data_IF_096309593430
#
_entry.id   IF_096309593430
#
_cell.length_a   1.000
_cell.length_b   1.000
_cell.length_c   1.000
_cell.angle_alpha   90.00
_cell.angle_beta   90.00
_cell.angle_gamma   90.00
#
_symmetry.space_group_name_H-M   'P 1'
#
loop_
_entity.id
_entity.type
_entity.pdbx_description
1 polymer ?
#
# COMPACT_ATOMS: atom_id res chain seq x y z
N UNK A 1 -49.13 -4.99 -48.32
CA UNK A 1 -49.51 -5.87 -47.02
C UNK A 1 -48.66 -6.88 -47.00
N UNK A 2 -47.62 -7.28 -47.22
CA UNK A 2 -45.98 -7.68 -46.77
C UNK A 2 -45.58 -7.11 -45.93
N UNK A 3 -45.25 -5.56 -45.96
CA UNK A 3 -44.50 -4.86 -45.25
C UNK A 3 -44.82 -4.62 -43.97
N UNK A 4 -46.11 -4.50 -43.88
CA UNK A 4 -47.13 -4.48 -42.63
C UNK A 4 -46.64 -5.48 -41.49
N UNK A 5 -46.76 -6.58 -42.23
CA UNK A 5 -46.41 -8.22 -41.58
C UNK A 5 -44.89 -8.29 -41.09
N UNK A 6 -44.14 -7.26 -41.87
CA UNK A 6 -42.67 -7.48 -41.47
C UNK A 6 -42.61 -6.98 -40.24
N UNK A 7 -43.05 -5.51 -40.35
CA UNK A 7 -42.79 -4.75 -39.33
C UNK A 7 -43.84 -5.03 -37.73
N UNK A 8 -44.90 -5.81 -37.81
CA UNK A 8 -45.37 -6.13 -36.75
C UNK A 8 -44.25 -7.46 -36.23
N UNK A 9 -43.83 -8.33 -37.07
CA UNK A 9 -42.69 -9.36 -36.51
C UNK A 9 -41.59 -9.02 -35.93
N UNK A 10 -40.95 -7.47 -36.72
CA UNK A 10 -39.46 -6.89 -36.29
C UNK A 10 -40.21 -6.40 -34.07
N UNK A 11 -41.36 -5.74 -33.93
CA UNK A 11 -41.66 -5.47 -33.30
C UNK A 11 -42.01 -6.72 -32.09
N UNK A 12 -42.39 -7.65 -32.56
CA UNK A 12 -42.78 -8.62 -31.46
C UNK A 12 -41.31 -9.42 -31.11
N UNK A 13 -40.28 -9.30 -32.32
CA UNK A 13 -39.27 -9.71 -32.19
C UNK A 13 -38.46 -9.02 -31.17
N UNK A 14 -38.56 -7.43 -31.02
CA UNK A 14 -37.52 -6.34 -29.75
C UNK A 14 -38.11 -7.15 -28.97
N UNK A 15 -39.56 -7.02 -29.16
CA UNK A 15 -39.98 -7.11 -27.69
C UNK A 15 -39.90 -8.34 -26.71
N UNK A 16 -39.99 -9.27 -27.64
CA UNK A 16 -39.13 -10.45 -27.08
C UNK A 16 -37.72 -10.77 -26.15
N UNK A 17 -36.68 -9.83 -26.71
CA UNK A 17 -35.25 -9.46 -26.67
C UNK A 17 -36.19 -8.59 -25.09
N UNK A 18 -36.77 -7.64 -24.82
CA UNK A 18 -36.98 -6.91 -23.77
C UNK A 18 -37.29 -7.45 -22.57
N UNK A 19 -37.81 -8.64 -22.65
CA UNK A 19 -38.68 -9.54 -21.24
C UNK A 19 -37.42 -10.51 -21.26
N UNK A 20 -36.50 -10.59 -21.77
CA UNK A 20 -35.10 -11.70 -21.67
C UNK A 20 -33.88 -10.36 -21.03
N UNK A 21 -34.70 -9.35 -20.67
CA UNK A 21 -33.75 -8.56 -20.11
C UNK A 21 -33.57 -8.91 -18.16
N UNK A 22 -31.95 -9.47 -18.09
CA UNK A 22 -31.38 -9.84 -16.81
C UNK A 22 -32.48 -10.56 -15.78
N UNK A 23 -32.80 -11.69 -16.22
CA UNK A 23 -32.82 -12.84 -15.05
C UNK A 23 -31.79 -12.87 -14.55
N UNK A 24 -31.31 -11.97 -13.31
CA UNK A 24 -30.15 -12.54 -12.21
C UNK A 24 -30.14 -13.68 -11.92
N UNK A 25 -29.24 -14.42 -12.77
CA UNK A 25 -28.28 -15.70 -12.70
C UNK A 25 -28.46 -15.61 -11.16
N UNK A 26 -29.55 -16.37 -10.41
CA UNK A 26 -29.07 -17.09 -9.12
C UNK A 26 -27.60 -17.24 -8.69
N UNK A 27 -27.64 -16.15 -7.47
CA UNK A 27 -26.20 -16.20 -7.03
C UNK A 27 -25.62 -17.44 -7.00
N UNK A 28 -25.10 -18.40 -7.22
CA UNK A 28 -24.86 -19.82 -6.89
C UNK A 28 -24.91 -19.67 -5.57
N UNK A 29 -26.06 -20.21 -5.24
CA UNK A 29 -26.01 -21.03 -3.82
C UNK A 29 -24.51 -21.27 -3.44
N UNK A 30 -23.72 -20.93 -2.67
CA UNK A 30 -22.49 -21.55 -2.44
C UNK A 30 -23.02 -22.26 -1.19
N UNK A 31 -23.35 -23.88 -0.88
CA UNK A 31 -23.73 -24.57 -0.20
C UNK A 31 -22.53 -24.29 0.86
N UNK A 32 -23.25 -23.62 1.51
CA UNK A 32 -22.32 -22.70 2.95
C UNK A 32 -22.21 -24.34 3.19
N UNK A 33 -21.03 -25.00 3.56
CA UNK A 33 -21.50 -26.26 4.36
C UNK A 33 -21.97 -25.83 5.79
N UNK A 34 -23.07 -26.42 6.05
CA UNK A 34 -23.82 -26.51 7.15
C UNK A 34 -22.28 -27.04 8.25
N UNK A 35 -22.26 -25.64 9.35
CA UNK A 35 -20.93 -25.63 10.25
C UNK A 35 -21.56 -26.71 11.36
N UNK A 36 -21.43 -27.61 10.62
CA UNK A 36 -21.65 -29.12 12.13
C UNK A 36 -20.62 -29.23 12.21
N UNK A 37 -20.54 -29.19 13.64
CA UNK A 37 -19.05 -29.78 14.28
C UNK A 37 -18.69 -30.92 13.39
N UNK A 38 -18.04 -31.32 12.72
CA UNK A 38 -17.38 -32.26 11.54
C UNK A 38 -17.16 -33.69 12.70
N UNK A 39 -17.48 -34.55 12.50
CA UNK A 39 -16.55 -35.88 13.09
C UNK A 39 -15.43 -36.04 13.19
N UNK A 40 -14.64 -35.31 12.27
CA UNK A 40 -12.91 -35.16 12.08
C UNK A 40 -12.42 -34.20 13.50
N UNK A 41 -13.44 -33.28 13.71
CA UNK A 41 -13.05 -32.44 14.71
C UNK A 41 -13.48 -32.68 16.12
N UNK A 42 -14.15 -33.50 16.35
CA UNK A 42 -14.22 -34.25 17.57
C UNK A 42 -13.49 -35.32 17.80
N UNK A 43 -12.93 -36.28 17.00
CA UNK A 43 -11.36 -36.88 16.97
C UNK A 43 -10.61 -36.20 17.59
N UNK A 44 -10.14 -35.11 16.93
CA UNK A 44 -9.34 -34.68 17.40
C UNK A 44 -8.96 -33.74 18.73
N UNK A 45 -10.52 -33.49 18.80
CA UNK A 45 -10.56 -33.10 20.63
C UNK A 45 -10.92 -34.70 21.63
N UNK A 46 -10.84 -35.67 21.41
CA UNK A 46 -10.69 -36.80 21.93
C UNK A 46 -9.63 -37.49 22.00
N UNK A 47 -8.89 -38.18 20.85
CA UNK A 47 -7.82 -38.43 20.71
C UNK A 47 -6.10 -37.45 20.60
N UNK A 48 -6.71 -36.39 19.74
CA UNK A 48 -5.40 -35.75 19.36
C UNK A 48 -4.78 -34.42 21.01
N UNK A 49 -4.04 -34.30 20.85
CA UNK A 49 -2.89 -33.33 21.64
C UNK A 49 -3.16 -31.64 21.45
N UNK A 50 -3.78 -31.15 22.28
CA UNK A 50 -3.95 -29.74 21.87
C UNK A 50 -2.70 -28.78 22.44
N UNK A 51 -2.01 -28.52 21.45
CA UNK A 51 -0.70 -27.46 21.80
C UNK A 51 -1.56 -25.81 21.89
N UNK A 52 -0.60 -25.01 22.90
CA UNK A 52 -1.05 -23.62 22.71
C UNK A 52 0.79 -23.26 21.71
N UNK A 53 0.33 -22.20 21.20
CA UNK A 53 1.74 -21.65 20.51
C UNK A 53 2.73 -21.12 21.52
N UNK A 54 2.91 -21.00 22.72
CA UNK A 54 3.84 -20.90 23.46
C UNK A 54 4.35 -22.59 23.69
N UNK A 55 3.97 -23.11 23.79
CA UNK A 55 4.62 -24.97 23.28
C UNK A 55 5.81 -25.23 22.60
N UNK A 56 5.48 -24.33 21.30
CA UNK A 56 6.46 -24.39 20.20
C UNK A 56 7.39 -24.00 20.52
N UNK A 57 7.74 -23.19 21.63
CA UNK A 57 8.86 -22.59 21.54
C UNK A 57 10.10 -23.73 20.90
N UNK A 58 11.54 -22.97 20.17
CA UNK A 58 12.30 -23.33 20.15
C UNK A 58 12.64 -24.48 19.96
N UNK A 59 11.85 -26.01 20.66
CA UNK A 59 12.26 -27.20 20.30
C UNK A 59 11.80 -27.48 18.75
N UNK A 60 10.70 -27.20 18.77
CA UNK A 60 10.20 -27.27 16.99
C UNK A 60 10.90 -26.44 15.90
N UNK A 61 11.73 -25.63 16.57
CA UNK A 61 12.55 -25.69 15.63
C UNK A 61 13.74 -26.14 14.55
N UNK A 62 13.52 -27.19 15.41
CA UNK A 62 14.42 -27.99 14.66
C UNK A 62 13.97 -28.56 13.60
N UNK A 63 14.29 -27.96 12.05
CA UNK A 63 14.05 -28.90 11.29
C UNK A 63 14.30 -29.96 11.19
N UNK A 64 13.87 -31.30 10.92
CA UNK A 64 13.76 -32.70 10.76
C UNK A 64 14.97 -32.61 9.51
N UNK A 65 15.83 -33.48 9.55
CA UNK A 65 17.05 -33.16 8.58
C UNK A 65 18.83 -32.60 9.09
N UNK A 66 18.67 -31.79 10.05
CA UNK A 66 19.95 -31.41 10.32
C UNK A 66 19.97 -31.67 11.68
N UNK A 67 21.36 -32.91 11.57
CA UNK A 67 22.19 -32.98 12.72
C UNK A 67 21.70 -33.90 14.28
N UNK A 68 20.01 -33.86 14.19
CA UNK A 68 19.91 -34.84 15.51
C UNK A 68 18.79 -35.48 15.12
N UNK A 69 18.31 -36.59 15.10
CA UNK A 69 17.05 -37.18 14.92
C UNK A 69 16.53 -37.03 16.30
N UNK A 70 14.90 -36.59 16.42
CA UNK A 70 14.69 -36.98 17.55
C UNK A 70 14.87 -37.92 19.38
N UNK A 71 15.82 -37.69 19.81
CA UNK A 71 15.89 -39.34 20.32
C UNK A 71 15.01 -39.54 21.75
N UNK A 72 14.18 -38.65 21.74
CA UNK A 72 13.40 -38.50 22.88
C UNK A 72 12.29 -39.74 22.63
N UNK A 73 12.04 -40.98 23.66
CA UNK A 73 11.24 -41.96 23.46
C UNK A 73 10.08 -40.70 23.49
N UNK A 74 9.60 -40.34 24.08
CA UNK A 74 8.44 -39.08 24.11
C UNK A 74 7.78 -38.81 22.67
N UNK A 75 8.68 -38.84 21.51
CA UNK A 75 8.26 -38.10 20.18
C UNK A 75 7.88 -39.36 19.56
N UNK A 76 8.62 -40.44 20.02
CA UNK A 76 8.01 -41.90 19.52
C UNK A 76 6.96 -42.41 19.72
N UNK A 77 6.28 -42.05 20.94
CA UNK A 77 5.00 -42.16 21.21
C UNK A 77 4.03 -41.27 20.87
N UNK A 78 4.75 -40.14 20.72
CA UNK A 78 3.25 -39.26 19.75
C UNK A 78 3.37 -39.56 18.36
N UNK A 79 4.04 -40.35 17.55
CA UNK A 79 3.55 -40.66 16.37
C UNK A 79 2.38 -40.78 15.43
N UNK A 80 1.71 -41.48 16.58
CA UNK A 80 0.26 -41.64 16.14
C UNK A 80 -1.23 -40.81 16.45
N UNK A 81 -0.51 -40.41 17.19
CA UNK A 81 -1.93 -39.26 17.67
C UNK A 81 -1.79 -37.72 16.94
N UNK A 82 -2.80 -37.84 16.36
CA UNK A 82 -3.09 -36.04 15.57
C UNK A 82 -2.64 -35.30 16.64
N UNK A 83 -1.66 -34.49 16.29
CA UNK A 83 -1.07 -33.10 17.25
C UNK A 83 -1.76 -32.16 16.58
N UNK A 84 -2.67 -31.20 17.40
CA UNK A 84 -3.46 -30.08 17.00
C UNK A 84 -2.90 -28.64 17.53
N UNK A 85 -3.29 -26.97 16.78
CA UNK A 85 -3.77 -26.46 17.58
C UNK A 85 -4.59 -25.47 17.41
N UNK A 86 -4.86 -24.93 18.17
CA UNK A 86 -6.75 -24.09 17.96
C UNK A 86 -5.74 -22.39 17.85
N UNK A 87 -6.62 -21.88 17.16
CA UNK A 87 -6.55 -20.68 16.76
C UNK A 87 -7.68 -20.22 15.96
N UNK A 88 -7.59 -18.44 16.49
CA UNK A 88 -8.12 -18.09 15.05
C UNK A 88 -7.57 -16.99 14.30
N UNK A 89 -8.26 -16.65 13.26
CA UNK A 89 -7.57 -16.34 11.68
C UNK A 89 -7.46 -14.47 12.31
N UNK A 90 -6.63 -13.87 12.54
CA UNK A 90 -6.56 -12.76 12.53
C UNK A 90 -6.00 -11.64 11.37
N UNK A 91 -5.35 -12.19 10.54
CA UNK A 91 -4.91 -11.38 9.36
C UNK A 91 -5.81 -11.87 7.97
N UNK A 92 -5.58 -10.68 7.27
CA UNK A 92 -6.48 -10.95 5.78
C UNK A 92 -5.81 -10.11 4.51
N UNK A 93 -5.46 -11.36 3.57
CA UNK A 93 -4.58 -10.73 2.51
C UNK A 93 -5.80 -10.21 1.53
N UNK A 94 -6.92 -9.62 1.90
CA UNK A 94 -8.18 -8.95 0.84
C UNK A 94 -7.89 -7.40 1.17
N UNK A 95 -6.99 -6.82 1.62
CA UNK A 95 -6.23 -5.74 1.32
C UNK A 95 -5.17 -5.59 0.77
N UNK A 96 -4.40 -6.70 0.00
CA UNK A 96 -3.11 -6.82 -0.76
C UNK A 96 -1.73 -6.59 0.16
N UNK A 97 -2.20 -6.57 1.19
CA UNK A 97 -0.88 -6.27 1.77
C UNK A 97 -0.24 -7.46 2.36
N UNK A 98 -0.96 -8.71 2.35
CA UNK A 98 -0.67 -10.32 2.82
C UNK A 98 -0.75 -11.17 1.10
N UNK A 99 0.41 -11.84 1.14
CA UNK A 99 0.67 -12.55 -0.12
C UNK A 99 0.90 -14.01 0.57
N UNK A 100 0.14 -15.14 0.31
CA UNK A 100 -0.07 -16.41 0.63
C UNK A 100 0.48 -16.83 1.95
N UNK A 101 0.30 -16.16 2.83
CA UNK A 101 0.26 -16.44 4.27
C UNK A 101 -1.23 -15.89 4.85
N UNK A 102 -1.07 -16.48 5.94
CA UNK A 102 -2.10 -16.44 7.14
C UNK A 102 -1.70 -16.73 8.62
N UNK A 103 -1.77 -15.45 9.32
CA UNK A 103 -1.64 -15.66 10.51
C UNK A 103 -2.46 -15.77 11.50
N UNK A 104 -2.41 -16.81 12.26
CA UNK A 104 -3.38 -17.26 13.28
C UNK A 104 -3.23 -16.67 14.56
N UNK A 105 -3.97 -16.55 15.55
CA UNK A 105 -3.60 -15.78 16.79
C UNK A 105 -4.35 -17.47 18.16
N UNK A 106 -3.72 -17.55 19.12
CA UNK A 106 -4.74 -17.95 20.21
C UNK A 106 -3.99 -17.29 21.57
N UNK A 107 -4.71 -17.63 22.75
CA UNK A 107 -4.45 -16.58 23.73
C UNK A 107 -3.02 -16.75 24.67
N UNK A 108 -2.01 -17.68 23.68
CA UNK A 108 -0.66 -17.60 24.34
C UNK A 108 0.22 -16.98 23.21
N UNK A 109 -0.09 -16.97 21.71
CA UNK A 109 0.63 -16.28 20.87
C UNK A 109 0.10 -16.36 19.60
N UNK A 110 0.85 -16.35 18.58
CA UNK A 110 0.23 -16.25 17.31
C UNK A 110 1.56 -16.78 16.26
N UNK A 111 1.30 -16.83 15.24
CA UNK A 111 1.93 -17.74 13.93
C UNK A 111 1.54 -17.48 12.31
N UNK A 112 2.60 -17.41 11.61
CA UNK A 112 2.58 -16.83 10.29
C UNK A 112 2.41 -18.84 9.89
N UNK A 113 1.23 -19.13 9.08
CA UNK A 113 1.07 -19.79 8.35
C UNK A 113 1.58 -19.79 6.82
N UNK A 114 2.77 -20.64 6.37
CA UNK A 114 2.97 -20.25 5.01
C UNK A 114 1.85 -21.34 3.97
N UNK A 115 1.09 -20.38 2.99
CA UNK A 115 0.33 -21.12 2.08
C UNK A 115 0.75 -20.75 0.68
N UNK A 116 0.62 -22.09 -0.37
CA UNK A 116 0.50 -21.51 -1.83
C UNK A 116 -0.79 -21.28 -1.99
N UNK A 117 -1.75 -20.45 -1.73
CA UNK A 117 -2.58 -19.81 -2.10
C UNK A 117 -3.48 -18.20 -2.08
N UNK A 118 -3.65 -17.47 -2.77
CA UNK A 118 -4.42 -16.05 -2.44
C UNK A 118 -5.79 -16.19 -2.54
N UNK A 119 -6.03 -15.21 -2.12
CA UNK A 119 -7.75 -15.14 -1.90
C UNK A 119 -8.14 -15.66 -0.28
N UNK A 120 -6.93 -16.01 0.46
CA UNK A 120 -7.66 -16.84 1.23
C UNK A 120 -8.47 -15.88 2.30
N UNK A 121 -8.80 -14.95 2.65
CA UNK A 121 -10.16 -14.13 3.04
C UNK A 121 -11.17 -14.64 2.31
N UNK A 122 -11.66 -15.33 1.32
CA UNK A 122 -12.77 -16.05 0.95
C UNK A 122 -13.16 -17.43 1.88
N UNK A 123 -11.98 -18.20 2.58
CA UNK A 123 -12.18 -19.44 3.01
C UNK A 123 -11.86 -19.47 4.42
N UNK A 124 -10.70 -18.63 4.59
CA UNK A 124 -10.06 -18.37 6.48
C UNK A 124 -10.81 -17.00 6.55
N UNK A 125 -11.72 -16.36 6.91
CA UNK A 125 -12.05 -14.79 6.89
C UNK A 125 -11.85 -14.56 8.59
N UNK A 126 -10.94 -13.59 8.67
CA UNK A 126 -10.84 -12.80 10.11
C UNK A 126 -12.13 -13.27 11.29
N UNK A 127 -11.58 -13.79 11.86
CA UNK A 127 -12.68 -14.22 12.73
C UNK A 127 -12.92 -15.71 12.86
N UNK A 128 -12.32 -16.26 11.54
CA UNK A 128 -12.76 -17.84 11.72
C UNK A 128 -11.66 -18.68 12.77
N UNK A 129 -12.72 -19.52 13.02
CA UNK A 129 -11.96 -20.66 14.12
C UNK A 129 -11.13 -21.66 13.40
N UNK A 130 -10.06 -22.14 13.69
CA UNK A 130 -9.45 -23.04 12.91
C UNK A 130 -8.59 -23.95 13.60
N UNK A 131 -8.97 -25.30 13.80
CA UNK A 131 -7.23 -26.12 13.97
C UNK A 131 -6.67 -26.47 13.70
N UNK A 132 -5.21 -26.81 13.50
CA UNK A 132 -4.40 -27.06 12.49
C UNK A 132 -3.72 -28.12 12.88
N UNK A 133 -4.07 -29.15 12.32
CA UNK A 133 -3.29 -30.81 12.31
C UNK A 133 -1.16 -30.15 11.86
N UNK A 134 -1.05 -30.19 13.35
CA UNK A 134 0.49 -30.01 13.05
C UNK A 134 1.79 -31.39 12.23
N UNK A 135 1.21 -32.42 12.77
CA UNK A 135 1.88 -33.41 11.44
C UNK A 135 2.15 -33.21 10.22
N UNK A 136 3.70 -33.57 10.08
CA UNK A 136 4.43 -33.23 8.97
C UNK A 136 4.31 -31.55 8.71
N UNK A 137 4.08 -30.55 9.34
CA UNK A 137 4.45 -29.43 9.48
C UNK A 137 5.81 -28.92 10.08
N UNK A 138 6.15 -28.21 9.53
CA UNK A 138 7.47 -27.96 10.15
C UNK A 138 7.44 -26.03 10.82
N UNK A 139 8.22 -26.02 12.27
CA UNK A 139 8.32 -24.24 12.30
C UNK A 139 9.38 -23.88 12.10
N UNK A 140 10.18 -22.89 11.65
CA UNK A 140 10.85 -21.94 11.69
C UNK A 140 10.93 -20.62 11.59
N UNK A 141 12.20 -20.05 11.11
CA UNK A 141 11.85 -18.11 11.27
C UNK A 141 12.52 -18.14 9.90
N UNK A 142 11.98 -16.60 9.40
CA UNK A 142 12.31 -15.81 8.38
C UNK A 142 12.94 -14.32 8.67
N UNK A 143 13.98 -14.40 9.43
CA UNK A 143 14.45 -13.18 9.84
C UNK A 143 13.72 -12.92 10.84
N UNK A 144 13.95 -13.64 11.97
CA UNK A 144 13.26 -13.83 13.24
C UNK A 144 11.83 -13.82 13.10
N UNK A 145 11.02 -13.85 12.16
CA UNK A 145 9.45 -13.86 12.20
C UNK A 145 9.30 -15.34 11.94
N UNK A 146 8.51 -15.82 13.53
CA UNK A 146 8.31 -17.06 12.86
C UNK A 146 7.20 -17.35 12.05
N UNK A 147 7.57 -18.93 11.65
CA UNK A 147 6.51 -19.04 10.51
C UNK A 147 6.58 -20.39 10.74
N UNK A 148 5.43 -21.11 9.77
CA UNK A 148 4.63 -22.58 9.97
C UNK A 148 4.41 -23.24 8.38
N UNK A 149 4.60 -24.35 8.26
CA UNK A 149 4.36 -24.51 6.69
C UNK A 149 5.51 -25.84 6.20
N UNK A 150 5.08 -26.42 4.98
CA UNK A 150 6.18 -27.44 4.36
C UNK A 150 7.21 -27.30 4.98
N UNK A 151 7.92 -27.98 5.15
CA UNK A 151 9.58 -28.30 4.75
C UNK A 151 9.93 -27.82 3.05
N UNK A 152 10.61 -26.75 2.93
CA UNK A 152 11.46 -25.74 1.61
C UNK A 152 12.16 -26.80 0.96
N UNK A 153 13.42 -26.20 2.19
CA UNK A 153 14.69 -27.00 2.18
C UNK A 153 15.10 -27.26 3.30
N UNK A 154 16.39 -28.10 4.16
CA UNK A 154 17.49 -28.22 4.82
C UNK A 154 16.89 -26.89 6.20
N UNK A 155 16.69 -25.91 5.72
CA UNK A 155 17.04 -24.43 6.72
C UNK A 155 15.36 -23.24 6.92
N UNK A 156 14.73 -23.72 5.14
CA UNK A 156 13.53 -22.85 5.10
C UNK A 156 12.23 -23.79 5.29
N UNK A 157 11.33 -22.93 6.23
CA UNK A 157 9.80 -22.78 5.95
C UNK A 157 9.21 -22.92 4.59
N UNK A 158 8.56 -23.95 3.71
CA UNK A 158 8.08 -23.58 3.01
C UNK A 158 6.28 -23.65 2.49
N UNK A 159 5.68 -23.29 1.68
CA UNK A 159 4.27 -23.28 1.44
C UNK A 159 3.55 -24.54 1.82
N UNK A 160 2.16 -24.76 2.68
CA UNK A 160 1.90 -25.95 2.12
C UNK A 160 0.86 -25.62 0.76
N UNK A 161 0.81 -26.53 0.04
CA UNK A 161 0.61 -26.57 -1.43
C UNK A 161 -1.62 -26.43 -1.32
N UNK A 162 -2.02 -25.60 -2.41
CA UNK A 162 -3.00 -25.17 -2.22
C UNK A 162 -4.20 -26.58 -1.92
N UNK A 163 -4.10 -27.70 -2.51
CA UNK A 163 -4.35 -28.70 -2.67
C UNK A 163 -4.56 -29.77 -1.39
N UNK A 164 -3.48 -29.11 -0.17
CA UNK A 164 -3.71 -29.82 0.96
C UNK A 164 -4.02 -28.67 2.03
N UNK A 165 -3.97 -27.79 2.17
CA UNK A 165 -4.60 -26.86 2.80
C UNK A 165 -5.48 -27.04 3.79
N UNK A 166 -6.84 -27.72 3.06
CA UNK A 166 -8.02 -28.21 3.90
C UNK A 166 -7.44 -29.41 4.82
N UNK A 167 -6.47 -30.02 4.66
CA UNK A 167 -6.12 -31.47 5.66
C UNK A 167 -5.21 -30.91 6.56
N UNK A 168 -4.64 -29.46 6.44
CA UNK A 168 -3.89 -29.44 7.40
C UNK A 168 -4.53 -27.91 8.55
N UNK A 169 -5.33 -27.20 7.70
CA UNK A 169 -6.31 -25.77 8.31
C UNK A 169 -7.92 -26.50 8.12
N UNK A 170 -8.63 -26.65 8.96
CA UNK A 170 -9.37 -27.75 9.07
C UNK A 170 -10.31 -25.57 10.41
N UNK A 171 -11.39 -25.86 9.15
CA UNK A 171 -12.33 -24.59 10.17
C UNK A 171 -13.11 -24.96 10.87
N UNK A 172 -13.33 -24.48 11.93
CA UNK A 172 -14.02 -24.94 13.30
C UNK A 172 -15.20 -23.93 13.41
N UNK A 173 -16.37 -24.28 12.96
CA UNK A 173 -17.80 -22.90 13.12
C UNK A 173 -17.67 -22.25 12.20
N UNK A 174 -18.55 -21.44 12.26
CA UNK A 174 -18.81 -20.01 11.76
C UNK A 174 -17.46 -19.35 11.78
N UNK A 175 -17.44 -17.88 10.84
CA UNK A 175 -16.25 -17.18 11.32
C UNK A 175 -17.10 -15.87 11.88
N UNK A 176 -16.63 -15.07 12.96
CA UNK A 176 -17.11 -14.17 13.93
C UNK A 176 -16.01 -13.23 14.29
N UNK A 177 -16.76 -12.08 14.14
CA UNK A 177 -15.78 -10.88 14.63
C UNK A 177 -15.60 -10.88 16.14
N UNK A 178 -16.60 -11.71 16.96
CA UNK A 178 -16.55 -11.83 18.12
C UNK A 178 -15.56 -12.58 19.16
N UNK A 179 -15.12 -13.47 17.93
CA UNK A 179 -13.88 -14.58 18.30
C UNK A 179 -12.39 -14.28 18.00
N UNK A 180 -12.18 -13.15 17.30
CA UNK A 180 -10.93 -11.99 17.09
C UNK A 180 -10.49 -11.99 18.32
N UNK A 181 -9.60 -12.03 18.70
CA UNK A 181 -8.79 -11.80 20.22
C UNK A 181 -8.65 -10.25 20.00
N UNK A 182 -8.85 -9.82 21.48
CA UNK A 182 -8.45 -8.14 21.56
C UNK A 182 -7.06 -8.04 21.59
N UNK A 183 -6.96 -6.32 20.14
CA UNK A 183 -5.91 -6.38 20.38
C UNK A 183 -4.90 -5.71 21.57
N UNK A 184 -3.67 -6.26 21.21
CA UNK A 184 -2.41 -6.17 22.44
C UNK A 184 -2.27 -4.26 21.95
N UNK A 185 -2.11 -3.69 23.31
CA UNK A 185 -2.20 -1.99 22.87
C UNK A 185 -0.88 -1.68 24.01
N UNK A 186 -0.73 -0.02 23.16
CA UNK A 186 1.11 0.35 23.52
C UNK A 186 2.27 -0.40 24.44
N UNK A 187 1.46 -0.52 25.37
CA UNK A 187 2.31 -0.57 26.71
C UNK A 187 2.83 -2.27 26.71
N UNK A 188 2.41 -2.95 26.15
CA UNK A 188 2.21 -4.09 25.60
C UNK A 188 3.25 -4.41 24.45
N UNK A 189 3.51 -3.80 23.62
CA UNK A 189 3.56 -4.16 22.47
C UNK A 189 5.46 -3.97 22.03
N UNK A 190 5.85 -5.32 22.45
CA UNK A 190 7.14 -6.19 22.42
C UNK A 190 7.66 -7.27 21.19
N UNK A 191 8.56 -7.78 21.04
CA UNK A 191 8.88 -8.90 20.46
C UNK A 191 8.09 -10.14 21.01
N UNK A 192 7.30 -9.84 22.09
CA UNK A 192 6.74 -11.22 22.42
C UNK A 192 5.20 -10.86 22.12
N UNK A 193 5.06 -9.80 21.33
CA UNK A 193 3.58 -9.73 20.36
C UNK A 193 3.81 -10.10 19.18
N UNK A 194 4.88 -10.90 18.73
CA UNK A 194 4.95 -11.10 17.17
C UNK A 194 4.20 -11.45 16.73
N UNK A 195 3.35 -11.84 15.34
CA UNK A 195 2.31 -12.38 14.74
C UNK A 195 0.86 -12.25 15.78
N UNK A 196 0.90 -11.31 16.77
CA UNK A 196 -0.63 -10.93 17.05
C UNK A 196 -1.05 -9.83 16.79
N UNK A 197 -2.06 -9.89 16.71
CA UNK A 197 -3.10 -8.40 16.77
C UNK A 197 -2.76 -7.42 17.61
N UNK A 198 -2.20 -6.27 17.09
CA UNK A 198 -1.81 -4.59 18.08
C UNK A 198 -2.45 -3.72 17.47
N UNK A 199 -2.81 -2.71 18.25
CA UNK A 199 -3.90 -1.54 17.95
C UNK A 199 -2.84 -0.74 18.50
N UNK A 200 -2.08 0.25 17.67
CA UNK A 200 -1.33 1.62 18.16
C UNK A 200 -1.67 2.28 18.33
N UNK A 201 -1.94 3.29 18.81
CA UNK A 201 -2.64 4.56 19.19
C UNK A 201 -1.13 5.30 19.63
N UNK A 202 -2.20 6.52 18.70
CA UNK A 202 -1.03 8.03 19.29
C UNK A 202 0.06 7.97 18.04
N UNK A 203 0.06 7.21 16.95
CA UNK A 203 1.17 7.07 15.99
C UNK A 203 1.44 8.14 15.28
N UNK A 204 2.93 8.85 15.43
CA UNK A 204 3.37 9.68 14.28
C UNK A 204 4.09 9.37 12.88
N UNK A 205 4.00 9.50 12.16
CA UNK A 205 5.47 9.25 11.65
C UNK A 205 6.21 9.77 10.98
N UNK A 206 7.19 9.16 10.84
CA UNK A 206 8.56 10.08 10.97
C UNK A 206 7.94 11.03 9.74
N UNK A 207 8.91 12.34 9.78
CA UNK A 207 8.83 13.20 8.61
C UNK A 207 8.86 13.07 7.51
N UNK A 208 9.55 11.91 7.03
CA UNK A 208 10.14 12.07 5.71
C UNK A 208 9.09 10.93 4.92
N UNK A 209 8.34 10.76 5.78
CA UNK A 209 7.14 9.76 5.57
C UNK A 209 6.02 10.98 5.17
N UNK A 210 6.02 11.78 5.68
CA UNK A 210 4.65 13.03 5.56
C UNK A 210 4.43 13.47 4.05
N UNK A 211 3.43 13.42 3.66
CA UNK A 211 3.19 13.44 2.20
C UNK A 211 3.57 12.39 1.20
N UNK A 212 4.03 11.66 1.89
CA UNK A 212 4.54 10.28 1.09
C UNK A 212 2.90 9.18 0.79
N UNK A 213 2.93 8.10 0.09
CA UNK A 213 2.00 7.28 -0.05
C UNK A 213 2.62 6.32 0.49
N UNK A 214 1.68 5.56 1.38
CA UNK A 214 1.58 4.19 2.28
C UNK A 214 2.80 3.08 1.93
N UNK A 215 2.62 3.34 0.16
CA UNK A 215 3.78 2.28 -0.61
C UNK A 215 3.81 2.94 -1.76
N UNK A 216 4.36 2.87 -2.84
CA UNK A 216 4.88 3.79 -4.47
C UNK A 216 4.29 1.81 -4.96
N UNK A 217 3.53 2.39 -6.03
CA UNK A 217 2.81 1.43 -7.27
C UNK A 217 3.68 0.51 -7.88
N UNK A 218 5.04 0.36 -7.36
CA UNK A 218 6.10 -0.42 -8.03
C UNK A 218 7.24 -0.90 -6.96
N UNK A 219 7.09 -0.44 -5.86
CA UNK A 219 8.05 -1.39 -4.40
C UNK A 219 7.09 -0.99 -3.16
N UNK A 220 7.43 -1.92 -2.43
CA UNK A 220 6.75 -2.43 -1.20
C UNK A 220 7.61 -0.96 -0.33
N UNK A 221 7.10 -0.39 0.98
CA UNK A 221 7.60 0.29 1.67
C UNK A 221 7.66 0.15 2.84
N UNK A 222 8.52 1.16 3.46
CA UNK A 222 8.59 0.66 5.18
C UNK A 222 8.92 2.64 5.34
N UNK A 223 7.51 2.19 6.24
CA UNK A 223 7.87 4.37 7.13
C UNK A 223 7.58 3.85 8.41
N UNK A 224 8.98 4.63 9.19
CA UNK A 224 8.99 4.62 10.57
C UNK A 224 7.74 5.59 10.96
N UNK A 225 7.64 5.02 11.91
CA UNK A 225 6.49 5.64 13.28
C UNK A 225 6.46 5.47 14.63
N UNK A 226 6.56 6.86 15.25
CA UNK A 226 6.62 6.45 16.84
C UNK A 226 4.99 6.86 17.31
N UNK A 227 5.36 5.86 19.01
CA UNK A 227 4.24 5.86 19.66
C UNK A 227 4.81 5.87 21.16
N UNK A 228 4.00 6.26 21.78
CA UNK A 228 4.05 6.57 23.65
C UNK A 228 4.09 4.86 24.44
N UNK A 229 4.74 4.07 24.47
CA UNK A 229 4.86 2.55 25.21
C UNK A 229 5.70 3.30 26.59
N UNK A 230 4.66 2.83 27.50
CA UNK A 230 4.88 3.19 28.93
C UNK A 230 5.37 4.88 29.45
N UNK A 231 4.71 5.85 28.60
CA UNK A 231 5.39 7.26 28.57
C UNK A 231 6.31 7.00 27.98
N UNK A 232 7.50 6.74 27.22
CA UNK A 232 8.77 6.66 26.77
C UNK A 232 8.21 6.42 24.50
N UNK A 233 8.76 7.07 24.43
CA UNK A 233 8.93 7.07 22.53
C UNK A 233 9.31 5.80 22.25
N UNK A 234 8.87 5.01 21.73
CA UNK A 234 9.20 3.92 21.02
C UNK A 234 8.94 3.91 19.76
N UNK A 235 8.94 3.07 18.71
CA UNK A 235 8.72 3.30 17.36
C UNK A 235 8.30 1.82 16.70
N UNK A 236 8.15 2.09 15.77
CA UNK A 236 7.88 0.62 14.59
C UNK A 236 8.07 1.23 13.06
N UNK A 237 8.02 -0.22 12.40
CA UNK A 237 8.23 0.63 11.00
C UNK A 237 7.02 -0.29 10.28
N UNK A 238 5.88 0.86 9.67
CA UNK A 238 4.79 0.41 8.70
C UNK A 238 5.47 -0.21 7.87
N UNK A 239 4.85 -1.34 7.87
CA UNK A 239 5.43 -2.50 6.00
C UNK A 239 4.38 -2.16 5.07
N UNK A 240 4.24 -1.64 4.03
CA UNK A 240 3.31 -1.71 3.02
C UNK A 240 3.74 -2.15 1.67
N UNK A 241 2.69 -2.96 1.26
CA UNK A 241 3.26 -3.86 -0.23
C UNK A 241 2.81 -2.61 -1.08
N UNK A 242 3.35 -2.62 -2.22
CA UNK A 242 2.97 -2.11 -3.85
C UNK A 242 1.87 -2.74 -3.86
N UNK A 243 1.06 -3.95 -3.32
CA UNK A 243 -0.32 -4.24 -3.82
C UNK A 243 -0.98 -4.11 -2.77
N UNK A 244 -0.82 -3.41 -1.72
CA UNK A 244 -2.08 -3.04 -0.83
C UNK A 244 -2.71 -1.88 -1.40
N UNK A 245 -4.16 -1.94 -1.27
CA UNK A 245 -5.68 -1.44 -1.71
C UNK A 245 -5.18 0.18 -1.30
N UNK A 246 -4.72 0.18 -0.40
CA UNK A 246 -4.55 1.14 0.23
C UNK A 246 -3.10 2.20 0.64
N UNK A 247 -2.40 1.74 -0.84
CA UNK A 247 -1.12 1.72 -0.91
C UNK A 247 -0.85 3.56 -1.41
N UNK A 248 -1.70 3.85 -2.09
CA UNK A 248 -1.72 5.44 -2.52
C UNK A 248 -2.31 6.65 -1.53
N UNK A 249 -3.00 6.03 -0.41
CA UNK A 249 -3.22 6.95 1.00
C UNK A 249 -2.31 7.90 0.70
N UNK A 250 -2.22 8.76 1.52
CA UNK A 250 -0.92 9.75 1.41
C UNK A 250 -0.90 10.12 3.15
N UNK A 251 0.15 9.52 3.70
CA UNK A 251 0.11 9.63 5.10
C UNK A 251 0.04 11.57 5.09
N UNK A 252 -0.63 12.12 5.92
CA UNK A 252 -0.61 12.93 6.85
C UNK A 252 0.22 13.78 8.15
N UNK A 253 0.46 14.70 8.20
CA UNK A 253 1.13 15.15 9.30
C UNK A 253 -0.20 15.50 10.71
N UNK A 254 -0.86 13.70 10.94
CA UNK A 254 -1.71 13.61 11.47
C UNK A 254 -1.54 12.32 13.11
N UNK A 255 -1.58 12.34 13.69
CA UNK A 255 -2.29 11.30 14.64
C UNK A 255 -2.85 10.00 14.11
N UNK A 256 -2.67 9.16 14.94
CA UNK A 256 -3.21 7.63 13.76
C UNK A 256 -3.87 6.72 14.85
N UNK A 257 -4.27 5.98 14.80
CA UNK A 257 -4.37 4.67 15.22
C UNK A 257 -4.58 3.37 14.30
N UNK A 258 -2.91 2.66 14.31
CA UNK A 258 -3.02 1.86 13.45
C UNK A 258 -3.06 -0.02 14.26
N UNK A 259 -3.89 -0.38 13.48
CA UNK A 259 -4.29 -1.71 13.80
C UNK A 259 -3.65 -2.47 13.13
N UNK A 260 -3.11 -4.14 13.02
CA UNK A 260 -2.33 -4.86 12.39
C UNK A 260 -1.76 -6.00 12.85
N UNK A 261 -1.15 -6.97 12.27
CA UNK A 261 -0.10 -7.64 12.61
C UNK A 261 1.04 -7.44 12.72
N UNK A 262 1.49 -7.33 14.55
CA UNK A 262 2.87 -7.40 15.22
C UNK A 262 3.73 -8.66 13.96
N UNK A 263 4.95 -8.01 13.28
CA UNK A 263 5.87 -8.85 12.98
C UNK A 263 6.95 -8.60 13.48
N UNK A 264 8.30 -9.25 12.39
CA UNK A 264 9.58 -8.50 13.01
C UNK A 264 11.01 -9.03 11.62
N UNK A 265 11.61 -8.42 11.77
CA UNK A 265 12.22 -8.65 10.74
C UNK A 265 13.94 -7.70 11.39
N UNK A 266 14.95 -8.84 11.18
CA UNK A 266 16.25 -8.65 12.22
C UNK A 266 16.19 -7.83 13.04
N UNK A 267 15.18 -8.17 13.80
CA UNK A 267 15.20 -7.90 15.80
C UNK A 267 14.19 -6.33 15.90
N UNK A 268 14.23 -5.73 14.59
CA UNK A 268 13.11 -4.83 14.37
C UNK A 268 11.67 -4.72 14.10
N UNK A 269 10.89 -4.38 15.27
CA UNK A 269 9.09 -4.44 14.81
C UNK A 269 8.57 -3.90 13.32
N UNK A 270 8.02 -4.05 13.30
CA UNK A 270 7.03 -4.17 11.65
C UNK A 270 5.94 -4.52 11.88
N UNK A 271 4.72 -3.49 11.28
CA UNK A 271 3.52 -3.69 11.60
C UNK A 271 3.06 -3.98 10.24
N UNK A 272 2.30 -5.04 10.25
CA UNK A 272 1.61 -5.52 8.41
C UNK A 272 0.02 -4.65 9.29
N UNK A 273 -0.33 -3.65 8.49
CA UNK A 273 -1.77 -3.41 8.23
C UNK A 273 -2.62 -4.37 7.19
N UNK A 274 -3.62 -4.54 7.72
CA UNK A 274 -4.52 -5.31 7.16
C UNK A 274 -5.54 -4.84 5.98
N UNK A 275 -6.50 -3.87 6.08
CA UNK A 275 -6.94 -3.22 5.26
C UNK A 275 -7.00 -1.90 5.81
N UNK A 276 -7.51 -1.24 4.52
CA UNK A 276 -8.04 0.55 5.07
C UNK A 276 -8.47 1.01 6.40
N UNK A 277 -9.49 0.22 6.54
CA UNK A 277 -10.19 0.27 8.24
C UNK A 277 -9.51 0.24 8.71
N UNK A 278 -8.27 -0.76 9.07
CA UNK A 278 -6.98 -0.59 10.35
C UNK A 278 -6.30 0.46 10.21
N UNK A 279 -6.60 1.89 9.30
CA UNK A 279 -6.07 3.24 9.73
C UNK A 279 -6.98 4.37 10.04
N UNK A 280 -6.75 4.46 11.22
CA UNK A 280 -7.77 5.84 12.00
C UNK A 280 -6.75 7.16 11.80
N UNK A 281 -7.57 7.81 11.36
CA UNK A 281 -6.55 9.22 11.63
C UNK A 281 -7.80 10.22 12.68
N UNK A 282 -6.90 10.68 13.46
CA UNK A 282 -7.04 10.67 14.54
C UNK A 282 -7.71 12.79 14.30
N UNK A 283 -6.96 13.18 14.02
CA UNK A 283 -7.67 14.55 13.15
C UNK A 283 -8.57 14.67 12.33
N UNK A 284 -9.78 14.97 12.49
CA UNK A 284 -10.83 15.56 11.50
C UNK A 284 -10.81 16.50 11.08
N UNK A 285 -9.94 17.56 10.87
CA UNK A 285 -9.74 18.50 9.70
C UNK A 285 -10.12 18.66 8.87
N UNK A 286 -10.98 19.22 8.12
CA UNK A 286 -11.38 19.38 6.85
C UNK A 286 -9.94 19.20 6.06
N UNK A 287 -10.04 18.46 4.88
CA UNK A 287 -8.61 18.22 4.29
C UNK A 287 -8.80 19.77 3.05
N UNK A 288 -8.28 20.88 3.13
CA UNK A 288 -8.36 21.85 2.37
C UNK A 288 -7.00 21.52 1.00
N UNK A 289 -7.83 21.17 0.06
CA UNK A 289 -6.52 20.51 -1.41
C UNK A 289 -7.11 21.89 -2.89
N UNK A 290 -6.18 21.71 -3.47
CA UNK A 290 -6.06 22.41 -4.53
C UNK A 290 -5.43 21.24 -5.83
N UNK A 291 -6.21 20.95 -6.49
CA UNK A 291 -5.39 19.55 -7.71
C UNK A 291 -5.61 20.09 -8.74
N UNK A 292 -4.61 20.30 -9.84
CA UNK A 292 -4.44 20.19 -10.92
C UNK A 292 -4.09 19.05 -11.63
N UNK A 293 -5.01 18.37 -12.66
CA UNK A 293 -4.49 17.13 -13.12
C UNK A 293 -4.79 17.42 -14.67
N UNK A 294 -3.45 16.91 -15.38
CA UNK A 294 -3.10 17.04 -16.58
C UNK A 294 -3.21 16.62 -17.45
N UNK A 295 -4.76 15.61 -17.40
CA UNK A 295 -5.40 14.41 -18.25
C UNK A 295 -6.32 15.05 -19.66
N UNK A 296 -5.83 16.13 -19.02
CA UNK A 296 -6.95 17.32 -20.26
C UNK A 296 -5.69 18.47 -20.75
N UNK A 297 -5.78 19.52 -21.66
CA UNK A 297 -5.30 20.28 -21.84
C UNK A 297 -4.84 21.13 -21.03
N UNK A 298 -4.36 22.09 -20.51
CA UNK A 298 -4.51 22.94 -19.02
C UNK A 298 -4.38 24.12 -19.13
N UNK A 299 -3.39 24.34 -20.52
CA UNK A 299 -3.61 25.85 -21.03
C UNK A 299 -4.34 26.24 -21.61
N UNK A 300 -4.46 27.96 -20.99
CA UNK A 300 -5.60 28.91 -21.69
C UNK A 300 -5.84 30.15 -21.00
N UNK A 301 -7.01 30.39 -21.35
CA UNK A 301 -7.34 31.69 -20.15
C UNK A 301 -7.83 31.21 -18.78
N UNK A 302 -6.90 31.90 -17.86
CA UNK A 302 -7.59 31.49 -16.32
C UNK A 302 -7.10 30.20 -16.31
N UNK A 303 -6.30 29.85 -16.71
CA UNK A 303 -5.70 28.53 -16.59
C UNK A 303 -4.46 28.32 -16.08
N UNK A 304 -3.40 27.61 -16.75
CA UNK A 304 -1.98 27.26 -16.95
C UNK A 304 -1.54 27.72 -17.98
N UNK A 305 -0.04 28.60 -17.89
CA UNK A 305 0.01 29.66 -18.94
C UNK A 305 1.33 29.25 -19.11
N UNK A 306 2.23 29.79 -20.38
CA UNK A 306 3.60 28.90 -20.46
C UNK A 306 4.39 30.15 -20.88
N UNK A 307 5.07 30.17 -20.66
CA UNK A 307 6.16 31.52 -20.91
C UNK A 307 7.80 30.68 -21.21
N UNK A 308 7.60 31.34 -22.72
CA UNK A 308 8.89 30.47 -23.69
C UNK A 308 10.17 31.09 -23.58
N UNK A 309 11.15 31.04 -23.38
CA UNK A 309 12.50 31.79 -23.87
C UNK A 309 12.86 32.04 -25.43
N UNK A 310 12.57 31.16 -26.20
CA UNK A 310 12.60 30.82 -27.71
C UNK A 310 11.24 30.45 -28.16
N UNK A 311 11.14 31.57 -29.34
CA UNK A 311 9.87 30.62 -29.64
C UNK A 311 9.99 29.59 -30.61
N UNK A 312 8.99 28.71 -30.12
CA UNK A 312 8.58 27.56 -30.84
C UNK A 312 9.67 26.24 -31.17
N UNK A 313 10.78 26.03 -30.16
CA UNK A 313 11.75 24.57 -30.57
C UNK A 313 11.93 24.34 -29.04
N UNK A 314 11.42 24.70 -28.14
CA UNK A 314 11.69 24.72 -26.24
C UNK A 314 10.81 25.37 -25.65
N UNK A 315 9.46 24.48 -25.53
CA UNK A 315 8.53 24.93 -24.56
C UNK A 315 7.72 24.05 -23.89
N UNK A 316 7.51 24.05 -22.68
CA UNK A 316 5.94 23.11 -22.43
C UNK A 316 5.42 23.01 -23.19
N UNK A 317 4.84 21.58 -23.17
CA UNK A 317 3.57 21.06 -24.31
C UNK A 317 2.66 20.12 -23.32
N UNK A 318 1.25 19.91 -23.76
CA UNK A 318 0.77 18.74 -23.43
C UNK A 318 0.46 17.63 -24.26
N UNK A 319 0.72 16.32 -23.89
CA UNK A 319 1.31 15.29 -24.71
C UNK A 319 -0.09 14.84 -24.51
N UNK A 320 -1.14 15.01 -25.75
CA UNK A 320 -2.92 14.34 -25.50
C UNK A 320 -2.32 12.66 -25.20
N UNK A 321 -1.36 12.09 -26.12
CA UNK A 321 -1.32 10.57 -25.55
C UNK A 321 -0.76 9.99 -24.49
N UNK A 322 -0.10 10.86 -23.56
CA UNK A 322 0.38 10.35 -22.48
C UNK A 322 -0.20 11.23 -20.90
N UNK A 323 -1.34 12.17 -21.86
CA UNK A 323 -2.08 12.91 -20.21
C UNK A 323 -1.10 13.69 -19.89
N UNK A 324 0.36 14.26 -19.98
CA UNK A 324 1.19 14.97 -19.37
C UNK A 324 1.26 16.29 -19.90
N UNK A 325 2.32 17.42 -19.16
CA UNK A 325 3.00 18.32 -19.17
C UNK A 325 3.93 17.78 -19.64
N UNK A 326 5.07 17.86 -20.51
CA UNK A 326 6.20 17.86 -21.10
C UNK A 326 7.04 19.11 -21.65
N UNK A 327 8.42 18.99 -21.15
CA UNK A 327 9.74 19.77 -21.44
C UNK A 327 10.54 19.02 -21.87
N UNK A 328 11.26 19.15 -23.16
CA UNK A 328 12.07 18.56 -23.82
C UNK A 328 13.82 18.78 -23.80
N UNK A 329 14.62 18.25 -23.27
CA UNK A 329 15.84 18.62 -22.60
C UNK A 329 16.66 19.22 -23.82
N UNK A 330 17.77 19.23 -24.01
CA UNK A 330 18.57 19.52 -25.13
C UNK A 330 19.29 18.46 -25.58
N UNK A 331 19.23 17.44 -24.67
CA UNK A 331 19.37 16.03 -25.85
C UNK A 331 18.12 15.42 -27.03
N UNK A 332 17.33 16.00 -26.88
CA UNK A 332 16.44 16.11 -28.02
C UNK A 332 16.47 17.20 -29.69
N UNK A 333 17.69 17.70 -29.18
CA UNK A 333 17.61 19.44 -30.14
C UNK A 333 19.33 19.22 -30.77
N UNK A 334 19.76 19.79 -32.12
CA UNK A 334 20.70 19.47 -32.62
C UNK A 334 20.53 20.83 -33.63
N UNK A 335 21.14 22.34 -33.42
CA UNK A 335 22.34 22.08 -31.94
C UNK A 335 21.64 22.32 -30.91
N UNK A 336 22.14 22.32 -29.47
CA UNK A 336 21.70 22.51 -28.31
C UNK A 336 21.51 23.99 -27.93
N UNK A 337 20.09 24.26 -27.89
CA UNK A 337 19.94 26.00 -27.40
C UNK A 337 19.10 26.11 -25.67
N UNK A 338 19.42 27.08 -25.47
CA UNK A 338 19.29 27.48 -24.25
C UNK A 338 17.99 27.80 -24.09
N UNK A 339 17.89 27.25 -22.53
CA UNK A 339 16.36 26.92 -22.31
C UNK A 339 15.75 27.91 -21.72
N UNK A 340 14.97 28.76 -21.02
CA UNK A 340 14.45 29.07 -19.80
C UNK A 340 12.91 29.56 -20.30
N UNK A 341 12.40 28.56 -19.52
CA UNK A 341 11.23 27.92 -20.21
C UNK A 341 9.94 27.90 -18.81
N UNK A 342 8.71 28.79 -18.41
CA UNK A 342 8.07 28.49 -17.19
C UNK A 342 6.50 27.70 -17.86
N UNK A 343 6.55 27.06 -17.48
CA UNK A 343 5.42 26.59 -16.48
C UNK A 343 4.35 26.82 -15.50
N UNK A 344 3.42 28.09 -15.77
CA UNK A 344 3.22 28.80 -14.79
C UNK A 344 1.51 28.30 -14.27
N UNK A 345 1.49 28.62 -12.99
CA UNK A 345 -0.09 27.87 -12.38
C UNK A 345 -1.33 29.33 -12.89
N UNK A 346 -2.60 29.03 -12.84
CA UNK A 346 -3.08 30.33 -12.42
C UNK A 346 -3.13 30.76 -11.16
N UNK A 347 -3.74 31.75 -10.58
CA UNK A 347 -3.59 31.99 -8.77
C UNK A 347 -4.21 31.06 -8.29
N UNK A 348 -3.88 30.68 -7.35
CA UNK A 348 -3.94 29.65 -6.61
C UNK A 348 -4.42 30.38 -5.11
N UNK A 349 -5.61 30.22 -4.64
CA UNK A 349 -6.24 30.65 -2.91
C UNK A 349 -6.08 29.15 -2.27
N UNK A 350 -4.81 29.41 -1.20
CA UNK A 350 -4.84 28.61 -0.70
C UNK A 350 -4.85 29.19 1.34
N UNK A 351 -5.62 28.87 2.05
CA UNK A 351 -5.53 29.54 3.70
C UNK A 351 -4.74 28.56 4.93
N UNK A 352 -4.63 27.15 4.80
CA UNK A 352 -3.57 26.48 5.57
C UNK A 352 -2.16 26.52 4.77
N UNK A 353 -1.61 27.81 4.88
CA UNK A 353 -0.21 28.08 4.53
C UNK A 353 0.69 27.44 5.59
N UNK A 354 0.13 27.24 6.81
CA UNK A 354 1.05 26.95 8.33
C UNK A 354 1.43 25.19 7.57
N UNK A 355 0.42 24.59 7.77
CA UNK A 355 0.07 22.57 7.21
C UNK A 355 0.32 22.50 6.03
N UNK A 356 0.39 23.49 4.67
CA UNK A 356 -0.04 23.07 3.82
C UNK A 356 1.63 22.54 2.89
N UNK A 357 1.40 21.84 1.81
CA UNK A 357 2.69 21.83 0.91
C UNK A 357 2.04 21.39 -0.55
N UNK A 358 3.22 21.47 -1.05
CA UNK A 358 2.66 21.65 -2.63
C UNK A 358 3.85 20.03 -3.13
N UNK A 359 3.57 19.14 -3.97
CA UNK A 359 3.72 17.76 -3.92
C UNK A 359 3.19 17.48 -5.68
N UNK A 360 3.69 17.08 -6.59
CA UNK A 360 3.15 17.31 -8.03
C UNK A 360 3.79 15.48 -8.22
N UNK A 361 2.89 14.69 -9.24
CA UNK A 361 3.54 13.62 -10.09
C UNK A 361 4.01 14.01 -11.00
N UNK A 362 5.80 13.45 -11.06
CA UNK A 362 6.54 13.39 -12.24
C UNK A 362 7.58 12.90 -12.42
N UNK A 363 7.95 12.53 -14.16
CA UNK A 363 9.19 11.80 -14.66
C UNK A 363 10.07 12.66 -15.09
N UNK A 364 11.45 11.60 -14.93
CA UNK A 364 12.50 12.78 -15.61
C UNK A 364 13.24 11.64 -16.66
N UNK A 365 13.29 12.19 -18.05
CA UNK A 365 13.29 11.58 -18.99
C UNK A 365 14.49 10.48 -18.97
N UNK A 366 15.84 10.05 -17.61
CA UNK A 366 16.78 9.33 -17.55
C UNK A 366 17.20 8.88 -16.06
N UNK A 367 17.82 8.06 -16.09
CA UNK A 367 18.28 7.52 -14.50
C UNK A 367 19.03 8.23 -13.77
N UNK A 368 20.04 8.74 -14.52
CA UNK A 368 20.73 10.11 -13.96
C UNK A 368 20.73 11.76 -14.43
N UNK A 369 19.68 12.80 -14.11
CA UNK A 369 19.51 13.66 -14.33
C UNK A 369 20.19 14.85 -13.72
N UNK A 370 20.47 15.95 -14.95
CA UNK A 370 21.30 17.11 -14.72
C UNK A 370 19.99 18.00 -14.00
N UNK A 371 20.22 17.71 -12.05
CA UNK A 371 19.03 18.57 -11.61
C UNK A 371 19.15 19.90 -11.71
N UNK A 372 20.19 20.42 -12.41
CA UNK A 372 20.50 22.22 -11.81
C UNK A 372 19.28 22.23 -13.16
N UNK A 373 18.60 22.07 -13.70
CA UNK A 373 17.70 22.55 -15.26
C UNK A 373 16.48 22.60 -14.78
N UNK A 374 16.22 21.71 -13.44
CA UNK A 374 14.71 21.29 -12.67
C UNK A 374 14.43 22.12 -11.96
N UNK A 375 13.51 23.25 -11.88
CA UNK A 375 13.33 24.59 -11.02
C UNK A 375 11.68 24.50 -10.51
N UNK A 376 11.55 24.82 -9.15
CA UNK A 376 10.40 25.09 -8.44
C UNK A 376 10.26 26.59 -8.30
N UNK A 377 9.04 27.69 -8.81
CA UNK A 377 9.23 29.47 -8.45
C UNK A 377 8.36 29.20 -7.97
N UNK A 378 7.65 30.40 -6.99
CA UNK A 378 6.42 30.66 -6.43
C UNK A 378 6.74 32.98 -6.51
N UNK A 379 5.57 33.01 -7.06
CA UNK A 379 5.12 34.77 -6.59
C UNK A 379 3.73 34.76 -6.49
N UNK A 380 3.74 36.23 -5.08
CA UNK A 380 2.74 36.28 -4.60
C UNK A 380 1.65 37.68 -5.49
N UNK A 381 2.64 37.68 -6.57
CA UNK A 381 2.14 38.56 -7.83
C UNK A 381 1.02 37.89 -8.32
N UNK A 382 -0.41 38.37 -8.27
CA UNK A 382 -1.67 38.45 -9.06
C UNK A 382 -1.77 38.84 -10.26
N UNK A 383 -0.81 39.35 -11.24
CA UNK A 383 -0.77 39.58 -12.54
C UNK A 383 -0.65 38.81 -13.43
N UNK A 384 -1.56 39.49 -14.88
CA UNK A 384 -1.02 38.42 -15.74
C UNK A 384 -0.21 38.69 -16.97
N UNK A 385 0.28 39.73 -16.12
CA UNK A 385 1.96 40.00 -17.03
C UNK A 385 3.20 39.65 -16.29
N UNK A 386 3.85 38.17 -17.18
CA UNK A 386 4.59 38.15 -16.59
C UNK A 386 5.92 38.36 -16.33
N UNK A 387 6.55 39.09 -15.06
CA UNK A 387 7.83 39.49 -14.54
C UNK A 387 8.49 38.77 -14.21
N UNK A 388 9.84 38.29 -14.38
CA UNK A 388 10.96 36.85 -13.83
C UNK A 388 11.21 37.50 -12.39
N UNK A 389 11.25 38.87 -12.28
CA UNK A 389 11.52 39.46 -10.82
C UNK A 389 10.80 39.66 -10.11
N UNK A 390 9.89 39.11 -9.77
CA UNK A 390 8.27 38.84 -8.83
C UNK A 390 8.43 37.45 -8.52
N UNK A 391 9.20 36.63 -9.31
CA UNK A 391 9.39 35.04 -8.41
C UNK A 391 10.66 34.76 -7.84
N UNK A 392 10.26 34.16 -6.72
CA UNK A 392 11.70 33.15 -5.61
C UNK A 392 11.45 31.71 -6.06
N UNK A 393 12.69 31.53 -6.22
CA UNK A 393 12.94 29.88 -6.23
C UNK A 393 12.48 29.19 -4.72
N UNK A 394 11.91 28.40 -5.34
CA UNK A 394 10.86 27.59 -3.91
C UNK A 394 11.62 25.81 -3.51
N UNK A 395 12.23 25.38 -5.22
CA UNK A 395 13.04 24.09 -4.46
C UNK A 395 13.91 24.06 -6.37
N UNK A 396 15.04 23.65 -5.99
CA UNK A 396 15.66 22.99 -7.03
C UNK A 396 16.60 21.92 -7.46
N UNK A 397 17.08 21.31 -8.16
CA UNK A 397 18.30 20.40 -8.22
C UNK A 397 17.69 19.25 -7.69
N UNK A 398 18.53 18.70 -6.88
CA UNK A 398 18.30 17.57 -5.84
C UNK A 398 17.04 17.03 -4.91
N UNK A 399 16.45 18.66 -4.57
CA UNK A 399 15.64 18.63 -3.66
C UNK A 399 14.19 18.50 -3.90
N UNK A 400 14.09 18.75 -5.52
CA UNK A 400 13.16 18.04 -6.40
C UNK A 400 13.32 16.63 -6.32
N UNK A 401 14.59 15.87 -6.66
CA UNK A 401 14.17 14.46 -7.06
C UNK A 401 13.79 13.86 -7.91
N UNK A 402 13.54 12.93 -8.41
CA UNK A 402 12.76 12.12 -9.22
C UNK A 402 13.49 11.01 -9.67
N UNK A 403 12.64 10.29 -10.82
CA UNK A 403 13.44 9.31 -11.57
C UNK A 403 13.00 9.21 -12.80
N UNK A 404 13.59 8.22 -13.45
CA UNK A 404 13.27 7.93 -15.09
C UNK A 404 11.68 6.90 -15.15
N UNK A 405 10.93 7.21 -14.06
CA UNK A 405 9.64 6.41 -14.02
C UNK A 405 8.69 7.20 -13.21
N UNK A 406 7.55 7.33 -13.51
CA UNK A 406 6.26 7.83 -12.64
C UNK A 406 6.59 8.25 -11.06
N UNK A 407 6.93 9.33 -10.52
CA UNK A 407 7.27 9.20 -9.00
C UNK A 407 6.65 10.15 -8.55
N UNK A 408 6.55 10.51 -7.15
CA UNK A 408 5.42 11.57 -6.55
C UNK A 408 6.81 12.33 -6.17
N UNK A 409 6.78 13.50 -6.00
CA UNK A 409 7.59 14.24 -5.57
C UNK A 409 7.45 14.46 -3.85
N UNK A 410 8.94 14.99 -3.49
CA UNK A 410 9.05 15.18 -1.86
C UNK A 410 7.93 16.49 -1.12
N UNK A 411 7.74 16.71 -0.58
CA UNK A 411 6.46 17.43 0.08
C UNK A 411 7.37 18.94 0.33
N UNK A 412 6.84 20.10 -0.32
CA UNK A 412 7.44 21.23 -0.28
C UNK A 412 6.62 22.10 0.09
N UNK A 413 7.06 22.60 1.44
CA UNK A 413 6.03 23.67 2.32
C UNK A 413 6.05 25.01 2.00
N UNK A 414 4.18 24.98 1.68
CA UNK A 414 4.20 26.46 0.66
C UNK A 414 4.01 27.41 2.01
N UNK A 415 4.57 27.18 3.65
CA UNK A 415 4.53 28.45 4.49
C UNK A 415 5.53 28.91 3.95
N UNK A 416 6.46 29.17 3.48
CA UNK A 416 7.62 29.80 2.74
C UNK A 416 7.12 31.34 1.97
N UNK A 417 5.87 30.83 1.37
CA UNK A 417 5.04 31.80 0.43
C UNK A 417 4.73 32.96 0.93
N UNK A 418 4.14 32.19 2.14
CA UNK A 418 3.19 33.90 3.29
C UNK A 418 2.19 34.63 2.61
N UNK A 419 1.28 34.02 1.49
CA UNK A 419 0.25 34.72 1.10
C UNK A 419 -0.67 33.67 0.74
N UNK A 420 -1.97 34.21 1.10
CA UNK A 420 -3.17 33.52 0.61
C UNK A 420 -3.53 33.46 -0.98
N UNK A 421 -2.66 34.27 -1.39
CA UNK A 421 -3.23 33.75 -3.03
C UNK A 421 -1.70 34.25 -3.66
N UNK A 422 -1.31 33.00 -4.60
CA UNK A 422 -0.13 33.07 -5.28
C UNK A 422 0.13 32.12 -6.13
N UNK A 423 1.19 32.19 -7.48
CA UNK A 423 1.35 31.37 -8.29
C UNK A 423 2.59 30.71 -8.14
N UNK A 424 2.57 29.38 -9.12
CA UNK A 424 3.87 27.94 -8.64
C UNK A 424 3.90 27.88 -10.59
N UNK A 425 5.24 27.80 -10.32
CA UNK A 425 5.89 28.02 -12.29
C UNK A 425 6.84 26.29 -11.69
N UNK A 426 6.71 25.71 -12.63
CA UNK A 426 7.65 24.99 -13.09
C UNK A 426 9.00 25.52 -13.75
N UNK A 427 9.62 25.69 -13.98
CA UNK A 427 10.88 26.52 -14.76
C UNK A 427 11.91 25.83 -14.92
N UNK A 428 12.33 25.28 -16.77
CA UNK A 428 13.35 24.53 -17.40
C UNK A 428 14.44 25.24 -17.85
N UNK A 429 15.59 25.52 -17.03
CA UNK A 429 16.25 26.18 -17.10
C UNK A 429 17.76 25.83 -17.70
N UNK A 430 18.55 25.69 -18.75
CA UNK A 430 19.25 24.99 -19.04
C UNK A 430 20.15 26.33 -20.23
N UNK A 431 21.72 26.72 -20.02
CA UNK A 431 22.57 27.29 -20.93
C UNK A 431 22.68 25.98 -22.67
N UNK A 432 22.78 26.85 -23.46
CA UNK A 432 23.00 26.28 -24.75
C UNK A 432 24.02 24.87 -25.01
N UNK A 433 25.47 25.16 -23.53
CA UNK A 433 26.49 24.50 -23.39
C UNK A 433 26.28 23.19 -22.15
N UNK A 434 25.09 23.14 -22.25
CA UNK A 434 24.53 21.90 -21.17
C UNK A 434 23.88 21.12 -22.35
N UNK A 435 24.28 19.78 -22.83
CA UNK A 435 24.11 19.29 -23.72
C UNK A 435 23.79 17.70 -23.18
N UNK A 436 23.49 17.46 -21.68
CA UNK A 436 23.04 16.39 -21.14
C UNK A 436 21.78 16.66 -20.29
N UNK A 437 21.38 17.41 -20.29
CA UNK A 437 19.84 17.63 -20.59
C UNK A 437 18.78 17.55 -21.01
N UNK A 438 17.90 16.25 -19.95
CA UNK A 438 16.67 15.74 -20.35
C UNK A 438 15.13 16.18 -20.16
N UNK A 439 14.43 15.10 -20.82
CA UNK A 439 12.47 15.49 -20.41
C UNK A 439 12.43 15.70 -19.11
N UNK A 440 11.16 16.55 -19.03
CA UNK A 440 11.22 16.85 -17.90
C UNK A 440 8.74 16.50 -17.78
N UNK A 441 8.78 15.56 -17.57
CA UNK A 441 7.09 15.18 -17.37
C UNK A 441 6.12 15.50 -15.96
N UNK A 442 5.38 16.21 -16.40
CA UNK A 442 4.38 16.44 -15.00
C UNK A 442 2.82 15.72 -15.44
N UNK A 443 2.51 15.18 -14.34
CA UNK A 443 1.01 14.38 -14.89
C UNK A 443 0.26 15.07 -13.91
N UNK A 444 0.38 15.59 -12.63
CA UNK A 444 -0.45 16.38 -11.47
C UNK A 444 0.66 17.14 -10.62
N UNK A 445 -0.64 18.21 -10.25
CA UNK A 445 0.19 18.79 -9.61
C UNK A 445 -0.46 19.01 -7.83
N UNK A 446 -0.48 18.80 -7.04
CA UNK A 446 -1.58 19.07 -5.26
C UNK A 446 -0.98 19.99 -4.53
N UNK A 447 -2.00 21.02 -4.22
CA UNK A 447 -1.65 21.95 -2.94
C UNK A 447 -2.55 21.56 -1.96
N UNK A 448 -2.05 20.94 -0.67
CA UNK A 448 -3.07 20.99 0.17
C UNK A 448 -2.35 20.72 2.08
N UNK A 449 -3.20 20.69 2.83
CA UNK A 449 -2.66 20.70 4.04
C UNK A 449 -2.02 18.79 4.69
N UNK A 450 -1.73 19.31 5.28
CA UNK A 450 -1.01 17.88 6.21
C UNK A 450 -2.09 17.40 6.84
#
# INVERSE_FOLDING_TARGET
MIMNKLRLLLVLFLGIFIFFGCKEWPEPEFDIPEWKESTALNRFYTIGTNKAFSQFSILDRHTPGIGNPPDSIVERQWQNLPRYLRAVVVSSDEGGNYYKSLVVQDSTGGIELQLDMTGLFNFYPVGQKVVIVLNDLVVGDYNDLPQMGWIYNVTQVGRINSLYIEKYIIRDGKPSLNNVPKPITNDKIDLSAVNKLVRIEGVNFKENAIGQPFAYNHITTDWVAYFLSNGRKDSVTVRTSNFAKFRSMIIEDKEYNLTGILTVYRGSKQLMIRTREDIEVIDSRPIESVVFDFTSNPIGEGKWSIYPSTQGKTEWRHRASSRWMAHFGNKAFDPPTAMDDWFISPVITYSDLENGYLRFEHELGVLFPNYDAYQIWYTTSTSSVFDKDDWKLLASGEEIGGSASLSLSKPFPVKKINANSFRIAFRYNAPSTDVETYDWYIRSVEIRNK
#
